data_IF_094297232406
#
_entry.id   IF_094297232406
#
_cell.length_a   1.000
_cell.length_b   1.000
_cell.length_c   1.000
_cell.angle_alpha   90.00
_cell.angle_beta   90.00
_cell.angle_gamma   90.00
#
_symmetry.space_group_name_H-M   'P 1'
#
loop_
_entity.id
_entity.type
_entity.pdbx_description
1 polymer ?
#
# COMPACT_ATOMS: atom_id res chain seq x y z
N UNK A 1 -20.41 -3.93 15.81
CA UNK A 1 -20.25 -4.10 14.48
C UNK A 1 -20.94 -5.79 14.39
N UNK A 2 -21.70 -6.01 13.84
CA UNK A 2 -22.85 -7.86 13.81
C UNK A 2 -21.30 -8.31 13.05
N UNK A 3 -21.54 -9.50 12.85
CA UNK A 3 -20.75 -10.60 12.39
C UNK A 3 -20.84 -10.53 10.73
N UNK A 4 -21.82 -10.25 10.06
CA UNK A 4 -22.54 -10.21 8.93
C UNK A 4 -21.46 -9.07 8.30
N UNK A 5 -21.28 -7.55 9.06
CA UNK A 5 -20.77 -6.06 8.58
C UNK A 5 -19.26 -6.89 9.20
N UNK A 6 -18.53 -7.73 9.69
CA UNK A 6 -16.97 -7.70 10.09
C UNK A 6 -16.39 -8.85 8.54
N UNK A 7 -17.94 -9.33 8.55
CA UNK A 7 -17.20 -10.64 6.99
C UNK A 7 -17.43 -9.75 5.57
N UNK A 8 -18.06 -8.80 5.44
CA UNK A 8 -18.61 -7.91 4.95
C UNK A 8 -17.48 -7.14 4.47
N UNK A 9 -16.68 -6.20 5.64
CA UNK A 9 -15.57 -5.53 5.89
C UNK A 9 -14.64 -6.00 5.47
N UNK A 10 -14.26 -7.69 5.62
CA UNK A 10 -13.10 -8.30 5.78
C UNK A 10 -13.04 -8.75 4.38
N UNK A 11 -14.25 -8.95 3.13
CA UNK A 11 -14.08 -9.13 2.11
C UNK A 11 -13.69 -8.08 0.88
N UNK A 12 -14.30 -6.98 1.49
CA UNK A 12 -13.57 -5.53 1.19
C UNK A 12 -12.10 -5.19 1.04
N UNK A 13 -12.06 -5.38 2.34
CA UNK A 13 -10.85 -5.72 2.60
C UNK A 13 -9.86 -6.47 1.57
N UNK A 14 -9.82 -7.72 1.09
CA UNK A 14 -9.51 -8.82 0.58
C UNK A 14 -8.82 -8.31 -0.65
N UNK A 15 -10.20 -7.57 -1.23
CA UNK A 15 -10.15 -7.57 -2.70
C UNK A 15 -9.62 -5.81 -2.69
N UNK A 16 -9.31 -5.18 -1.79
CA UNK A 16 -8.06 -3.86 -1.75
C UNK A 16 -7.09 -4.24 -1.67
N UNK A 17 -6.86 -5.03 -0.89
CA UNK A 17 -5.53 -5.48 -0.68
C UNK A 17 -4.72 -6.57 -1.76
N UNK A 18 -5.75 -7.30 -2.12
CA UNK A 18 -5.18 -8.24 -3.42
C UNK A 18 -5.14 -7.32 -5.14
N UNK A 19 -6.05 -6.37 -5.34
CA UNK A 19 -6.04 -5.14 -5.90
C UNK A 19 -4.55 -4.55 -6.30
N UNK A 20 -3.92 -4.81 -7.37
CA UNK A 20 -2.80 -4.03 -7.83
C UNK A 20 -2.94 -2.78 -8.03
N UNK A 21 -1.65 -1.98 -7.36
CA UNK A 21 -1.67 -0.46 -6.90
C UNK A 21 0.02 -0.13 -6.60
N UNK A 22 0.29 0.99 -5.87
CA UNK A 22 1.51 1.70 -5.68
C UNK A 22 2.58 0.74 -4.70
N UNK A 23 1.36 0.19 -3.54
CA UNK A 23 1.90 -0.40 -2.88
C UNK A 23 2.22 -1.72 -2.39
N UNK A 24 1.60 -2.69 -3.30
CA UNK A 24 1.63 -4.04 -3.76
C UNK A 24 3.24 -3.55 -5.10
N UNK A 25 2.69 -2.91 -5.87
CA UNK A 25 4.38 -3.01 -7.00
C UNK A 25 5.79 -2.24 -5.84
N UNK A 26 5.19 -1.90 -4.99
CA UNK A 26 6.84 -1.72 -4.02
C UNK A 26 7.17 -2.75 -3.17
N UNK A 27 6.00 -3.69 -2.76
CA UNK A 27 6.26 -4.76 -1.94
C UNK A 27 6.83 -5.77 -3.25
N UNK A 28 6.13 -6.04 -4.61
CA UNK A 28 6.87 -6.45 -5.66
C UNK A 28 8.22 -6.40 -5.88
N UNK A 29 8.63 -4.99 -6.32
CA UNK A 29 10.07 -4.39 -6.69
C UNK A 29 10.91 -4.91 -5.26
N UNK A 30 10.77 -4.79 -4.11
CA UNK A 30 11.39 -5.67 -3.04
C UNK A 30 11.49 -6.49 -2.89
N UNK A 31 10.39 -7.24 -3.26
CA UNK A 31 10.83 -8.91 -3.29
C UNK A 31 11.40 -9.52 -4.46
N UNK A 32 11.72 -8.80 -5.55
CA UNK A 32 12.30 -9.36 -6.30
C UNK A 32 13.82 -8.73 -6.27
N UNK A 33 14.37 -7.38 -5.69
CA UNK A 33 15.59 -6.98 -5.33
C UNK A 33 16.53 -7.88 -4.28
N UNK A 34 15.30 -8.00 -3.40
CA UNK A 34 16.04 -8.66 -1.98
C UNK A 34 15.97 -10.10 -1.55
N UNK A 35 14.82 -10.59 -2.25
CA UNK A 35 14.10 -11.80 -1.91
C UNK A 35 12.84 -11.92 -0.84
N UNK A 36 12.30 -12.76 -0.34
CA UNK A 36 11.12 -12.82 0.43
C UNK A 36 11.50 -12.08 2.00
N UNK A 37 12.46 -13.10 2.36
CA UNK A 37 13.01 -13.18 3.48
C UNK A 37 13.32 -11.39 4.44
N UNK A 38 14.33 -11.07 3.43
CA UNK A 38 14.97 -10.17 3.68
C UNK A 38 13.49 -8.71 3.52
N UNK A 39 12.75 -8.72 2.29
CA UNK A 39 12.07 -8.00 2.14
C UNK A 39 10.35 -8.09 3.15
N UNK A 40 10.56 -9.06 4.55
CA UNK A 40 9.18 -9.12 5.16
C UNK A 40 8.85 -7.76 5.82
N UNK A 41 9.74 -7.28 6.57
CA UNK A 41 10.17 -5.82 6.91
C UNK A 41 8.91 -5.01 6.60
N UNK A 42 8.65 -4.48 5.31
CA UNK A 42 8.10 -4.12 3.75
C UNK A 42 6.92 -4.35 3.97
N UNK A 43 6.32 -5.51 3.98
CA UNK A 43 4.83 -6.26 4.01
C UNK A 43 4.82 -5.61 5.36
N UNK A 44 5.04 -6.33 6.50
CA UNK A 44 4.78 -5.55 7.96
C UNK A 44 4.34 -3.69 7.97
N UNK A 45 5.08 -3.19 7.16
CA UNK A 45 5.20 -1.80 7.65
C UNK A 45 3.56 -1.54 6.35
N UNK A 46 3.96 -2.07 4.99
CA UNK A 46 2.15 -1.57 4.55
C UNK A 46 1.58 -2.11 5.06
N UNK A 47 1.21 -3.41 5.49
CA UNK A 47 -0.06 -3.36 6.47
C UNK A 47 -0.19 -3.02 7.46
N UNK A 48 0.99 -2.80 8.84
CA UNK A 48 0.57 -1.86 9.33
C UNK A 48 0.50 -0.25 8.95
N UNK A 49 1.09 -0.11 8.22
CA UNK A 49 0.72 1.44 8.04
C UNK A 49 -0.79 2.07 7.38
N UNK A 50 -1.14 1.05 6.21
CA UNK A 50 -2.46 0.91 6.19
C UNK A 50 -3.65 0.58 7.00
N UNK A 51 -2.90 0.01 8.08
CA UNK A 51 -4.26 -0.53 9.57
C UNK A 51 -4.33 0.72 10.03
N UNK A 52 -2.99 1.24 10.46
CA UNK A 52 -3.17 2.52 11.04
C UNK A 52 -3.73 4.08 10.17
N UNK A 53 -4.07 3.91 9.03
CA UNK A 53 -4.39 4.68 8.01
C UNK A 53 -5.71 4.69 8.20
N UNK A 54 -6.71 3.40 8.08
CA UNK A 54 -7.61 3.30 8.50
C UNK A 54 -8.19 3.48 9.77
N UNK A 55 -7.83 2.96 10.89
CA UNK A 55 -7.77 3.43 12.01
C UNK A 55 -8.03 4.92 12.50
N UNK A 56 -7.49 5.62 11.92
CA UNK A 56 -7.36 7.26 11.74
C UNK A 56 -8.26 7.75 11.18
N UNK A 57 -8.68 7.18 9.78
CA UNK A 57 -9.63 7.36 9.40
C UNK A 57 -11.33 7.40 9.79
N UNK A 58 -11.39 6.58 10.48
CA UNK A 58 -12.57 5.80 11.10
C UNK A 58 -12.57 6.46 12.27
N UNK A 59 -11.84 7.32 13.25
CA UNK A 59 -11.67 7.66 14.28
C UNK A 59 -12.60 9.03 14.07
N UNK A 60 -12.41 9.39 12.72
CA UNK A 60 -13.11 11.11 12.10
C UNK A 60 -11.76 11.56 11.24
N UNK A 61 -10.44 11.21 10.90
CA UNK A 61 -9.18 11.91 9.82
C UNK A 61 -10.17 12.12 8.83
N UNK A 62 -10.88 10.79 8.27
CA UNK A 62 -11.31 10.47 6.92
C UNK A 62 -12.61 11.67 7.29
N UNK A 63 -13.11 11.80 7.39
CA UNK A 63 -14.05 13.01 7.41
C UNK A 63 -13.50 14.27 7.31
N UNK A 64 -13.12 14.58 8.35
CA UNK A 64 -11.70 16.04 8.16
C UNK A 64 -11.47 16.29 7.10
N UNK A 65 -10.71 15.05 6.48
CA UNK A 65 -10.12 15.77 4.91
C UNK A 65 -11.51 15.35 4.07
N UNK A 66 -11.90 14.97 4.07
CA UNK A 66 -13.14 15.13 2.82
C UNK A 66 -13.94 16.79 2.99
N UNK A 67 -13.91 17.33 4.72
CA UNK A 67 -14.68 18.43 4.70
C UNK A 67 -13.56 19.42 4.50
N UNK A 68 -12.45 19.04 4.15
CA UNK A 68 -11.75 19.97 3.82
C UNK A 68 -10.75 20.06 2.21
N UNK A 69 -11.59 20.27 1.24
CA UNK A 69 -10.94 20.51 -0.04
C UNK A 69 -9.40 20.90 -0.68
N UNK A 70 -9.15 22.03 0.44
CA UNK A 70 -7.81 21.97 0.37
C UNK A 70 -6.92 21.31 0.98
N UNK A 71 -6.71 19.95 1.92
CA UNK A 71 -5.87 19.49 2.39
C UNK A 71 -6.41 18.05 1.43
N UNK A 72 -7.26 17.72 0.51
CA UNK A 72 -7.18 16.46 -0.56
C UNK A 72 -6.66 17.33 -1.37
N UNK A 73 -6.49 18.80 -2.01
CA UNK A 73 -5.88 18.65 -3.32
C UNK A 73 -4.02 18.94 -2.06
N UNK A 74 -3.95 18.94 -1.45
CA UNK A 74 -2.58 19.03 -1.11
C UNK A 74 -1.82 17.52 -0.55
N UNK A 75 -2.54 16.55 -0.15
CA UNK A 75 -2.70 15.07 -0.06
C UNK A 75 -2.24 14.22 -1.37
N UNK A 76 -2.98 14.94 -2.70
CA UNK A 76 -3.21 14.26 -3.97
C UNK A 76 -1.79 14.83 -4.51
N UNK A 77 -1.36 16.04 -4.37
CA UNK A 77 0.06 16.42 -5.07
C UNK A 77 0.85 16.41 -4.22
N UNK A 78 1.43 15.63 -2.68
CA UNK A 78 2.13 15.23 -2.36
C UNK A 78 2.25 13.50 -2.21
N UNK A 79 0.85 13.26 -2.66
CA UNK A 79 1.25 11.64 -3.14
C UNK A 79 1.67 11.34 -4.41
N UNK A 80 1.41 11.74 -5.60
CA UNK A 80 1.54 11.68 -6.41
C UNK A 80 3.31 12.36 -6.71
N UNK A 81 3.62 13.68 -5.93
CA UNK A 81 5.25 13.71 -6.50
C UNK A 81 5.91 12.40 -5.57
N UNK A 82 5.44 12.12 -4.45
CA UNK A 82 5.75 11.16 -3.63
C UNK A 82 5.90 9.46 -4.78
N UNK A 83 4.86 9.24 -5.46
CA UNK A 83 4.72 8.19 -6.45
C UNK A 83 5.55 8.31 -7.48
N UNK A 84 5.96 9.34 -7.76
CA UNK A 84 6.92 9.82 -9.04
C UNK A 84 8.24 9.56 -8.79
N UNK A 85 8.22 10.10 -7.39
CA UNK A 85 10.09 9.50 -6.40
C UNK A 85 10.07 7.92 -6.89
N UNK A 86 9.38 7.68 -6.19
CA UNK A 86 9.27 5.97 -6.30
C UNK A 86 9.51 5.25 -7.37
N UNK A 87 8.59 5.70 -8.44
CA UNK A 87 8.73 5.22 -9.60
C UNK A 87 9.89 5.49 -10.30
N UNK A 88 10.76 6.69 -10.34
CA UNK A 88 11.75 7.06 -10.40
C UNK A 88 12.91 6.35 -10.09
N UNK A 89 13.07 5.79 -8.41
CA UNK A 89 13.54 4.96 -7.77
C UNK A 89 13.79 3.43 -8.55
N UNK A 90 12.30 2.88 -8.31
CA UNK A 90 12.61 1.75 -9.15
C UNK A 90 12.72 1.48 -10.51
N UNK A 91 12.45 2.48 -11.51
CA UNK A 91 12.83 2.29 -13.02
C UNK A 91 14.46 2.80 -13.08
N UNK A 92 15.07 3.20 -11.82
CA UNK A 92 16.50 3.28 -12.51
C UNK A 92 17.30 2.66 -11.03
N UNK A 93 16.60 1.24 -10.87
CA UNK A 93 17.33 0.19 -9.26
C UNK A 93 18.42 -0.56 -10.53
N UNK A 94 19.31 -0.87 -10.29
CA UNK A 94 20.19 -1.66 -10.67
C UNK A 94 19.78 -3.42 -11.33
N UNK A 95 20.44 -3.76 -11.87
CA UNK A 95 19.96 -5.69 -12.03
C UNK A 95 20.46 -6.24 -10.56
N UNK A 96 19.46 -7.07 -10.28
CA UNK A 96 20.14 -8.19 -9.36
C UNK A 96 21.18 -8.19 -8.99
N UNK A 97 21.88 -8.54 -9.73
CA UNK A 97 23.66 -8.64 -9.70
C UNK A 97 24.08 -7.42 -8.33
N UNK A 98 23.45 -6.25 -8.27
CA UNK A 98 23.67 -4.99 -7.33
C UNK A 98 23.52 -5.04 -5.95
N UNK A 99 22.75 -6.65 -5.59
CA UNK A 99 21.71 -6.68 -4.95
C UNK A 99 22.28 -6.45 -3.33
N UNK A 100 23.81 -6.33 -3.04
CA UNK A 100 24.42 -6.16 -1.78
C UNK A 100 24.17 -4.56 -1.67
N UNK A 101 24.28 -3.65 -2.37
CA UNK A 101 24.21 -2.49 -2.03
C UNK A 101 22.67 -1.84 -2.09
N UNK A 102 22.02 -2.36 -2.49
CA UNK A 102 20.09 -2.22 -2.88
C UNK A 102 19.92 -2.43 -1.17
N UNK A 103 19.01 -0.74 -1.25
CA UNK A 103 18.22 -0.24 -0.21
C UNK A 103 17.01 -0.83 -0.29
N UNK A 104 16.32 -2.05 0.19
CA UNK A 104 14.89 -2.01 0.25
C UNK A 104 13.75 -1.62 0.83
N UNK A 105 13.13 -1.06 0.62
CA UNK A 105 11.84 -0.22 1.03
C UNK A 105 12.07 -0.90 2.66
N UNK A 106 12.27 -0.26 3.77
CA UNK A 106 11.78 -0.81 5.23
C UNK A 106 10.57 -0.87 5.71
N UNK A 107 10.87 -1.51 7.08
CA UNK A 107 9.36 -0.91 7.71
C UNK A 107 8.77 0.07 7.49
N UNK A 108 9.35 1.30 7.98
CA UNK A 108 8.96 2.87 8.03
C UNK A 108 8.79 3.17 6.63
N UNK A 109 9.70 3.03 6.17
CA UNK A 109 9.48 3.97 4.59
C UNK A 109 8.05 2.92 4.20
N UNK A 110 7.52 1.69 4.08
CA UNK A 110 6.34 0.82 3.62
C UNK A 110 5.19 1.94 4.46
N UNK A 111 5.68 1.54 5.67
CA UNK A 111 4.26 2.36 6.80
C UNK A 111 3.76 3.44 6.14
N UNK A 112 5.19 4.57 6.18
CA UNK A 112 4.98 6.35 6.18
C UNK A 112 4.08 6.14 4.38
N UNK A 113 4.74 5.66 3.53
CA UNK A 113 4.08 5.15 1.89
C UNK A 113 2.72 5.18 2.14
N UNK A 114 1.92 4.75 3.13
CA UNK A 114 0.21 4.50 3.30
C UNK A 114 -0.30 5.80 3.45
N UNK A 115 0.11 6.53 3.95
CA UNK A 115 -0.46 7.86 4.39
C UNK A 115 -0.18 9.00 3.25
N UNK A 116 1.01 8.71 2.20
CA UNK A 116 0.85 9.49 1.21
C UNK A 116 0.15 8.23 -0.23
N UNK A 117 -0.31 7.09 0.27
CA UNK A 117 -0.86 6.86 -1.54
C UNK A 117 -2.49 6.98 -1.04
N UNK A 118 -2.40 7.07 -2.86
CA UNK A 118 -3.97 8.00 -2.76
C UNK A 118 -4.93 6.68 -2.85
N UNK A 119 -4.49 5.17 -3.28
CA UNK A 119 -5.47 4.35 -3.10
C UNK A 119 -5.51 4.08 -1.86
N UNK A 120 -4.71 4.07 -0.96
CA UNK A 120 -4.81 3.73 0.89
C UNK A 120 -5.78 4.72 1.24
N UNK A 121 -6.14 6.07 0.75
CA UNK A 121 -6.94 6.93 1.40
C UNK A 121 -8.11 6.48 0.58
N UNK A 122 -7.93 6.35 -0.48
CA UNK A 122 -10.00 5.79 -1.47
C UNK A 122 -10.27 4.72 0.03
N UNK A 123 -9.36 3.86 0.23
CA UNK A 123 -9.65 2.35 0.69
C UNK A 123 -10.76 3.15 2.42
N UNK A 124 -9.41 3.41 2.73
CA UNK A 124 -9.78 4.24 4.39
C UNK A 124 -11.05 4.98 4.45
N UNK A 125 -11.70 5.79 3.53
CA UNK A 125 -12.24 6.97 3.53
C UNK A 125 -13.86 5.91 2.87
N UNK A 126 -13.66 5.21 2.18
CA UNK A 126 -14.74 4.31 1.32
C UNK A 126 -15.20 3.36 2.34
N UNK A 127 -14.62 2.51 2.95
CA UNK A 127 -14.68 1.73 4.22
C UNK A 127 -14.95 2.85 5.73
N UNK A 128 -14.53 3.20 5.82
CA UNK A 128 -15.54 4.55 6.95
C UNK A 128 -16.45 4.63 6.92
N UNK A 129 -16.97 5.19 5.21
CA UNK A 129 -18.36 5.61 4.81
C UNK A 129 -19.37 4.79 5.04
N UNK A 130 -18.41 3.75 4.23
CA UNK A 130 -19.78 2.17 4.22
C UNK A 130 -19.97 1.31 5.50
N UNK A 131 -18.80 0.99 6.07
CA UNK A 131 -19.26 -0.02 7.33
C UNK A 131 -19.37 0.80 9.00
N UNK A 132 -18.94 1.75 9.00
CA UNK A 132 -19.28 2.52 10.40
C UNK A 132 -19.98 2.82 11.01
N UNK A 133 -20.61 2.36 12.02
CA UNK A 133 -22.02 2.70 12.48
C UNK A 133 -21.94 4.26 13.17
N UNK A 134 -22.41 4.71 13.19
CA UNK A 134 -23.53 6.07 13.63
C UNK A 134 -23.39 5.47 15.66
N UNK A 135 -22.55 5.06 16.08
CA UNK A 135 -22.47 4.74 17.53
C UNK A 135 -21.61 4.99 18.19
N UNK A 136 -21.56 6.54 19.00
CA UNK A 136 -20.37 7.37 19.46
C UNK A 136 -19.52 6.25 20.32
N UNK A 137 -20.09 5.65 21.23
CA UNK A 137 -19.25 4.88 22.56
C UNK A 137 -18.59 3.74 22.02
N UNK A 138 -18.88 3.23 20.39
CA UNK A 138 -18.34 2.11 20.18
C UNK A 138 -16.94 2.66 18.89
N UNK A 139 -16.68 3.85 18.91
CA UNK A 139 -16.06 4.16 17.45
C UNK A 139 -14.79 3.60 17.56
N UNK A 140 -14.34 3.77 18.97
CA UNK A 140 -12.90 2.96 19.27
C UNK A 140 -12.44 1.64 19.12
N UNK A 141 -14.04 0.98 19.36
CA UNK A 141 -13.80 -0.13 18.94
C UNK A 141 -13.93 -1.13 17.69
N UNK A 142 -14.74 -0.16 16.83
CA UNK A 142 -15.01 0.28 15.30
C UNK A 142 -13.62 0.12 14.84
N UNK A 143 -13.02 0.90 15.07
CA UNK A 143 -11.70 1.57 14.82
C UNK A 143 -10.69 0.31 14.86
N UNK A 144 -10.45 -0.21 15.54
CA UNK A 144 -9.55 -1.48 16.31
C UNK A 144 -10.20 -2.74 15.59
N UNK A 145 -11.31 -2.95 14.63
CA UNK A 145 -11.79 -4.02 14.10
C UNK A 145 -11.54 -3.75 12.93
N UNK A 146 -11.57 -2.90 12.41
CA UNK A 146 -11.13 -2.39 10.76
C UNK A 146 -9.85 -2.37 10.90
N UNK A 147 -8.98 -2.04 11.72
CA UNK A 147 -7.12 -1.54 11.61
C UNK A 147 -7.14 -3.17 11.99
N UNK A 148 -7.96 -4.40 12.42
CA UNK A 148 -7.24 -5.45 12.61
C UNK A 148 -7.42 -6.13 11.59
N UNK A 149 -8.97 -6.46 11.53
CA UNK A 149 -9.76 -7.20 9.82
C UNK A 149 -8.56 -6.61 8.63
N UNK A 150 -8.29 -5.52 8.29
CA UNK A 150 -7.49 -5.37 7.33
C UNK A 150 -6.01 -5.35 7.40
N UNK A 151 -5.62 -5.74 8.69
CA UNK A 151 -4.11 -6.31 8.68
C UNK A 151 -4.17 -7.45 8.57
N UNK A 152 -5.15 -8.52 8.53
CA UNK A 152 -5.36 -9.33 8.47
C UNK A 152 -5.35 -9.89 7.34
N UNK A 153 -5.83 -9.26 6.30
CA UNK A 153 -6.30 -9.55 4.47
C UNK A 153 -4.90 -8.88 4.14
N UNK A 154 -4.32 -7.62 4.29
CA UNK A 154 -3.10 -6.86 3.82
C UNK A 154 -1.97 -7.81 4.12
N UNK A 155 -1.88 -8.36 5.00
CA UNK A 155 -0.81 -8.94 5.89
C UNK A 155 -0.28 -10.71 4.95
N UNK A 156 -1.16 -11.63 4.30
CA UNK A 156 -0.96 -12.23 3.49
C UNK A 156 -1.34 -12.28 1.89
N UNK A 157 -1.94 -10.94 1.91
CA UNK A 157 -2.05 -10.50 0.52
C UNK A 157 -0.41 -9.72 0.07
N UNK A 158 0.37 -9.44 0.57
CA UNK A 158 1.44 -8.63 0.76
C UNK A 158 2.84 -9.70 0.81
N UNK A 159 2.62 -10.98 1.54
CA UNK A 159 3.56 -12.13 1.03
C UNK A 159 3.03 -12.58 -0.15
N UNK A 160 2.18 -13.01 -1.18
CA UNK A 160 1.97 -12.74 -2.04
C UNK A 160 2.55 -12.17 -2.81
N UNK A 161 2.29 -10.81 -2.71
CA UNK A 161 3.33 -10.20 -3.48
C UNK A 161 4.51 -10.09 -3.43
N UNK A 162 4.57 -10.35 -2.64
CA UNK A 162 6.51 -10.32 -1.96
C UNK A 162 7.21 -11.31 -2.44
N UNK A 163 6.19 -13.20 -2.54
CA UNK A 163 6.68 -13.85 -2.92
C UNK A 163 6.75 -14.36 -4.65
N UNK A 164 5.90 -13.37 -5.19
CA UNK A 164 6.11 -12.93 -6.87
C UNK A 164 6.93 -12.69 -6.97
N UNK A 165 7.29 -11.14 -6.45
CA UNK A 165 8.48 -10.66 -6.67
C UNK A 165 9.91 -11.36 -6.46
N UNK A 166 10.30 -12.00 -5.35
CA UNK A 166 11.02 -13.19 -4.91
C UNK A 166 11.64 -14.28 -6.37
N UNK A 167 10.12 -14.73 -6.93
CA UNK A 167 10.34 -15.51 -7.72
C UNK A 167 10.78 -15.10 -9.00
N UNK A 168 10.41 -13.98 -9.48
CA UNK A 168 10.75 -13.36 -10.48
C UNK A 168 12.47 -13.06 -10.24
N UNK A 169 13.18 -12.57 -8.98
CA UNK A 169 14.42 -12.76 -8.42
C UNK A 169 15.67 -13.60 -9.87
N UNK A 170 15.39 -14.56 -9.85
CA UNK A 170 16.02 -15.60 -10.94
C UNK A 170 16.14 -15.14 -12.31
N UNK A 171 14.78 -15.01 -12.76
CA UNK A 171 14.78 -13.94 -14.51
C UNK A 171 15.12 -12.84 -14.34
N UNK A 172 15.21 -12.01 -13.23
CA UNK A 172 15.59 -10.78 -13.34
C UNK A 172 17.10 -10.51 -12.91
N UNK A 173 18.07 -11.61 -12.97
CA UNK A 173 19.70 -11.95 -13.22
C UNK A 173 20.29 -11.01 -14.54
N UNK A 174 19.21 -11.87 -15.62
CA UNK A 174 19.40 -10.84 -17.10
C UNK A 174 19.44 -9.45 -16.68
N UNK A 175 20.39 -8.54 -16.62
CA UNK A 175 20.44 -7.02 -16.76
C UNK A 175 19.27 -6.26 -17.80
N UNK A 176 18.75 -6.95 -18.96
CA UNK A 176 18.01 -6.53 -20.20
C UNK A 176 16.93 -6.53 -19.40
N UNK A 177 16.51 -8.16 -18.88
CA UNK A 177 14.89 -8.19 -18.05
C UNK A 177 14.75 -7.85 -17.02
N UNK A 178 16.10 -7.39 -15.93
CA UNK A 178 15.62 -6.76 -14.97
C UNK A 178 15.26 -5.05 -15.44
N UNK A 179 15.92 -4.55 -16.40
CA UNK A 179 15.97 -2.90 -16.95
C UNK A 179 14.27 -3.01 -17.20
N UNK A 180 13.66 -3.49 -18.43
CA UNK A 180 12.80 -3.85 -18.44
C UNK A 180 11.61 -3.94 -17.57
N UNK A 181 11.34 -5.06 -16.51
CA UNK A 181 10.99 -4.90 -15.19
C UNK A 181 10.74 -3.68 -14.64
N UNK A 182 11.79 -3.24 -13.89
CA UNK A 182 12.50 -1.90 -13.29
C UNK A 182 11.31 -0.88 -14.09
N UNK A 183 11.58 -0.47 -15.34
CA UNK A 183 11.02 0.28 -16.20
C UNK A 183 9.41 0.02 -16.32
N UNK A 184 8.95 -1.55 -16.57
CA UNK A 184 7.43 -1.74 -16.30
C UNK A 184 7.00 -1.26 -14.88
N UNK A 185 7.40 -1.76 -14.47
CA UNK A 185 6.97 -1.38 -12.14
C UNK A 185 6.90 0.29 -12.02
N UNK A 186 7.86 0.96 -12.96
CA UNK A 186 7.81 2.56 -12.44
C UNK A 186 6.93 3.20 -13.51
N UNK A 187 6.63 2.61 -14.67
CA UNK A 187 5.65 3.20 -15.55
C UNK A 187 4.08 2.61 -14.72
N UNK A 188 3.57 1.08 -14.26
CA UNK A 188 2.87 1.24 -13.62
C UNK A 188 2.62 1.99 -12.22
N UNK A 189 3.76 2.54 -11.76
CA UNK A 189 3.87 3.12 -10.61
C UNK A 189 3.30 4.73 -10.89
N UNK A 190 3.59 4.93 -11.75
CA UNK A 190 3.53 6.51 -12.33
C UNK A 190 2.19 6.33 -13.24
N UNK A 191 1.54 5.82 -13.70
CA UNK A 191 0.22 5.77 -13.88
C UNK A 191 -1.17 5.82 -13.02
N UNK A 192 -0.26 5.11 -11.61
CA UNK A 192 -1.58 5.27 -10.52
C UNK A 192 -1.63 6.73 -10.67
N UNK A 193 -0.60 7.84 -10.71
CA UNK A 193 -0.90 8.95 -10.31
C UNK A 193 -2.27 9.37 -11.08
N UNK A 194 -2.21 9.25 -12.68
CA UNK A 194 -3.75 9.81 -13.98
C UNK A 194 -5.27 9.31 -12.54
N UNK A 195 -4.72 7.92 -11.88
CA UNK A 195 -6.30 7.72 -11.17
C UNK A 195 -6.03 9.11 -10.18
N UNK A 196 -5.11 9.44 -9.34
CA UNK A 196 -5.21 10.55 -8.45
C UNK A 196 -5.35 11.80 -8.49
N UNK A 197 -4.94 12.24 -9.86
CA UNK A 197 -5.59 13.97 -10.12
C UNK A 197 -6.41 13.90 -11.24
N UNK A 198 -8.08 12.58 -11.29
CA UNK A 198 -8.95 12.93 -11.78
C UNK A 198 -10.02 13.02 -10.50
#
# INVERSE_FOLDING_TARGET
MSLNQAEAFFLFALVAAVTPGPSNTLILATGSTVGAHRGLPCVLGAATGMSALLFCSTLGLGQLIIAQPALLVVLNWCGAAFLLWVAWRIANAGAAADVATAKPAGFFEAAAFQWVNPKGWLVAVSAAATYLQAAPDSALLQALIFAALFFAAAFPSGLVWLSLGAAMQALLRNHRAARAFNIAMGIVMAASIVMLLR
#
